data_IF_480229823973
#
_entry.id   IF_480229823973
#
_cell.length_a   1.000
_cell.length_b   1.000
_cell.length_c   1.000
_cell.angle_alpha   90.00
_cell.angle_beta   90.00
_cell.angle_gamma   90.00
#
_symmetry.space_group_name_H-M   'P 1'
#
loop_
_entity.id
_entity.type
_entity.pdbx_description
1 polymer ?
#
# COMPACT_ATOMS: atom_id res chain seq x y z
N UNK A 1 9.21 -1.05 -2.61
CA UNK A 1 8.67 -2.42 -2.32
C UNK A 1 10.15 -3.31 -1.67
N UNK A 2 10.67 -3.54 -2.23
CA UNK A 2 12.01 -4.33 -2.40
C UNK A 2 13.20 -3.63 -1.19
N UNK A 3 13.37 -2.46 -1.50
CA UNK A 3 14.00 -1.16 -0.80
C UNK A 3 13.68 -1.00 0.51
N UNK A 4 12.84 -0.94 0.91
CA UNK A 4 11.78 -0.70 2.08
C UNK A 4 12.00 -1.95 2.86
N UNK A 5 11.61 -3.48 2.31
CA UNK A 5 11.95 -4.30 2.76
C UNK A 5 13.07 -4.13 3.62
N UNK A 6 13.86 -4.19 2.75
CA UNK A 6 15.79 -4.21 3.10
C UNK A 6 15.83 -3.15 4.09
N UNK A 7 15.91 -1.99 4.30
CA UNK A 7 15.79 -0.96 5.03
C UNK A 7 15.49 -1.46 6.40
N UNK A 8 14.26 -1.72 6.22
CA UNK A 8 13.26 -2.81 7.58
C UNK A 8 13.72 -4.15 8.31
N UNK A 9 14.63 -4.85 7.60
CA UNK A 9 14.82 -5.86 7.71
C UNK A 9 13.75 -6.87 7.81
N UNK A 10 12.97 -6.53 7.47
CA UNK A 10 11.64 -8.13 6.56
C UNK A 10 12.21 -8.80 6.44
N UNK A 11 13.18 -9.72 5.64
CA UNK A 11 12.92 -10.70 5.16
C UNK A 11 12.64 -10.97 3.77
N UNK A 12 12.64 -11.97 3.38
CA UNK A 12 12.58 -12.12 1.96
C UNK A 12 10.75 -11.43 1.26
N UNK A 13 10.99 -11.20 -0.04
CA UNK A 13 9.51 -10.32 -0.25
C UNK A 13 9.23 -11.27 -1.17
N UNK A 14 8.34 -11.69 -1.45
CA UNK A 14 7.23 -12.82 -1.96
C UNK A 14 6.83 -11.86 -2.96
N UNK A 15 7.06 -11.75 -4.32
CA UNK A 15 6.20 -11.68 -5.89
C UNK A 15 5.83 -12.22 -6.45
N UNK A 16 4.79 -12.05 -6.47
CA UNK A 16 3.59 -12.63 -6.87
C UNK A 16 2.40 -12.08 -8.54
N UNK A 17 2.52 -12.95 -9.61
CA UNK A 17 0.42 -12.35 -10.23
C UNK A 17 -0.43 -12.88 -9.13
N UNK A 18 -0.97 -11.71 -8.72
CA UNK A 18 -2.13 -12.34 -8.27
C UNK A 18 -3.53 -11.29 -9.55
N UNK A 19 -4.37 -12.37 -9.98
CA UNK A 19 -5.43 -12.02 -10.71
C UNK A 19 -4.78 -11.08 -12.17
N UNK A 20 -3.21 -11.71 -12.63
CA UNK A 20 -2.47 -11.10 -13.31
C UNK A 20 -1.63 -9.78 -13.04
N UNK A 21 -1.93 -9.49 -11.64
CA UNK A 21 -1.58 -7.78 -11.68
C UNK A 21 -0.50 -8.12 -10.66
N UNK A 22 0.79 -7.05 -10.38
CA UNK A 22 1.91 -7.50 -9.58
C UNK A 22 1.66 -7.54 -7.76
N UNK A 23 1.51 -8.49 -7.66
CA UNK A 23 1.55 -8.38 -5.83
C UNK A 23 2.97 -8.67 -4.99
N UNK A 24 2.92 -8.18 -3.70
CA UNK A 24 3.95 -8.00 -3.17
C UNK A 24 3.76 -8.51 -1.88
N UNK A 25 4.40 -9.07 -0.94
CA UNK A 25 4.38 -9.60 0.25
C UNK A 25 5.55 -9.75 1.30
N UNK A 26 4.91 -9.69 2.90
CA UNK A 26 6.57 -9.86 3.28
C UNK A 26 5.81 -10.82 4.66
N UNK A 27 6.30 -11.85 5.16
CA UNK A 27 6.04 -12.82 6.13
C UNK A 27 5.03 -11.90 7.63
N UNK A 28 5.76 -10.19 7.45
CA UNK A 28 5.66 -9.26 8.66
C UNK A 28 4.32 -8.48 8.30
N UNK A 29 3.94 -8.87 7.05
CA UNK A 29 2.88 -7.48 6.62
C UNK A 29 1.45 -7.72 6.23
N UNK A 30 1.27 -6.86 5.55
CA UNK A 30 -0.13 -7.02 4.69
C UNK A 30 0.10 -7.25 3.13
N UNK A 31 0.00 -8.29 2.09
CA UNK A 31 0.30 -8.07 0.58
C UNK A 31 -0.49 -6.68 0.23
N UNK A 32 0.30 -6.16 -0.88
CA UNK A 32 0.34 -4.78 -1.89
C UNK A 32 0.40 -4.99 -2.87
N UNK A 33 -0.72 -4.92 -3.51
CA UNK A 33 -0.85 -5.04 -5.39
C UNK A 33 -0.97 -3.47 -5.53
N UNK A 34 -0.07 -3.93 -7.30
CA UNK A 34 -0.13 -2.53 -7.87
C UNK A 34 -0.97 -2.58 -9.32
N UNK A 35 -1.69 -2.09 -10.37
CA UNK A 35 -2.18 -2.18 -11.27
C UNK A 35 -2.37 -0.82 -11.81
N UNK A 36 -2.95 -1.15 -13.38
CA UNK A 36 -3.59 0.18 -14.10
C UNK A 36 -4.35 -0.30 -14.81
N UNK A 37 -6.05 0.16 -15.06
CA UNK A 37 -6.81 -0.35 -15.87
C UNK A 37 -7.10 0.48 -17.53
N UNK A 38 -7.58 0.46 -17.87
CA UNK A 38 -7.72 0.77 -19.23
C UNK A 38 -9.22 1.65 -18.94
N UNK A 39 -9.99 1.64 -18.36
CA UNK A 39 -10.92 2.32 -17.51
C UNK A 39 -10.43 3.83 -16.88
N UNK A 40 -9.49 3.54 -16.83
CA UNK A 40 -9.03 5.01 -16.21
C UNK A 40 -7.49 4.77 -16.19
N UNK A 41 -7.10 5.54 -17.76
CA UNK A 41 -6.01 5.10 -18.29
C UNK A 41 -4.80 6.62 -17.84
N UNK A 42 -5.54 7.17 -17.36
CA UNK A 42 -4.50 8.33 -16.58
C UNK A 42 -4.35 7.90 -15.42
N UNK A 43 -4.47 6.61 -14.21
CA UNK A 43 -4.68 6.78 -13.31
C UNK A 43 -3.81 4.52 -12.87
N UNK A 44 -3.15 4.74 -11.99
CA UNK A 44 -2.88 3.31 -11.56
C UNK A 44 -2.97 3.59 -10.08
N UNK A 45 -3.12 2.15 -9.57
CA UNK A 45 -4.09 2.01 -8.18
C UNK A 45 -2.40 1.24 -7.33
N UNK A 46 -2.27 1.50 -6.26
CA UNK A 46 -1.79 0.58 -5.11
C UNK A 46 -2.84 0.08 -4.20
N UNK A 47 -3.44 -1.50 -4.41
CA UNK A 47 -4.53 -1.79 -3.65
C UNK A 47 -3.86 -2.67 -2.19
N UNK A 48 -4.46 -1.83 -1.36
CA UNK A 48 -4.41 -3.01 -0.02
C UNK A 48 -5.57 -3.79 0.60
N UNK A 49 -5.54 -4.55 1.43
CA UNK A 49 -6.36 -5.59 1.97
C UNK A 49 -7.74 -4.80 2.98
N UNK A 50 -8.73 -4.77 1.94
CA UNK A 50 -9.99 -4.57 2.52
C UNK A 50 -10.53 -4.87 3.57
N UNK A 51 -10.01 -5.80 4.36
CA UNK A 51 -10.24 -6.15 5.74
C UNK A 51 -9.35 -5.51 6.99
N UNK A 52 -8.31 -4.89 6.34
CA UNK A 52 -7.47 -3.83 7.14
C UNK A 52 -8.10 -2.73 7.21
N UNK A 53 -7.52 -1.82 8.40
CA UNK A 53 -7.49 -0.65 8.76
C UNK A 53 -6.54 0.21 8.33
N UNK A 54 -6.01 -0.15 7.33
CA UNK A 54 -4.49 0.52 6.29
C UNK A 54 -5.00 1.68 5.53
N UNK A 55 -6.06 1.18 4.77
CA UNK A 55 -6.45 2.65 4.05
C UNK A 55 -7.42 3.88 4.65
N UNK A 56 -7.85 3.50 5.67
CA UNK A 56 -8.30 4.17 7.11
C UNK A 56 -7.38 4.71 7.33
N UNK A 57 -6.62 4.38 7.82
CA UNK A 57 -4.87 5.13 8.61
C UNK A 57 -4.48 5.93 8.14
N UNK A 58 -4.47 5.66 6.53
CA UNK A 58 -3.41 6.35 5.53
C UNK A 58 -4.38 7.48 4.97
N UNK A 59 -5.67 7.78 5.52
CA UNK A 59 -6.49 8.57 4.87
C UNK A 59 -6.49 9.51 6.15
N UNK A 60 -6.43 9.07 7.26
CA UNK A 60 -6.10 9.99 8.40
C UNK A 60 -5.11 11.01 8.11
N UNK A 61 -3.89 10.09 7.94
CA UNK A 61 -2.28 10.63 8.11
C UNK A 61 -2.52 11.40 6.70
N UNK A 62 -2.56 11.21 5.75
CA UNK A 62 -2.49 11.69 4.36
C UNK A 62 -3.35 12.03 3.52
N UNK A 63 -4.67 12.43 4.10
CA UNK A 63 -5.79 12.74 2.96
C UNK A 63 -5.77 14.21 2.54
N UNK A 64 -5.42 14.99 2.63
CA UNK A 64 -4.39 16.06 2.38
C UNK A 64 -3.69 16.08 0.90
N UNK A 65 -2.65 15.25 0.76
CA UNK A 65 -1.28 15.05 0.26
C UNK A 65 -2.13 13.20 -0.74
N UNK A 66 -2.82 12.55 -0.64
CA UNK A 66 -2.66 10.83 -1.48
C UNK A 66 -4.67 11.24 -1.38
N UNK A 67 -4.90 10.45 -3.07
CA UNK A 67 -6.24 10.17 -2.98
C UNK A 67 -6.19 9.05 -2.91
N UNK A 68 -7.58 8.69 -2.22
CA UNK A 68 -7.92 7.30 -1.76
C UNK A 68 -9.65 6.85 -2.49
N UNK A 69 -9.59 5.48 -3.10
CA UNK A 69 -10.67 4.80 -3.17
C UNK A 69 -11.59 3.96 -2.46
N UNK A 70 -12.40 4.28 -1.74
CA UNK A 70 -13.13 3.91 -0.79
C UNK A 70 -12.15 3.06 0.12
N UNK A 71 -11.97 1.64 0.62
CA UNK A 71 -11.11 1.38 1.77
C UNK A 71 -9.83 0.61 1.31
N UNK A 72 -9.71 0.48 -0.25
CA UNK A 72 -8.95 -0.62 -0.77
C UNK A 72 -8.07 0.02 -1.49
N UNK A 73 -7.59 1.43 -1.76
CA UNK A 73 -6.51 1.45 -2.35
C UNK A 73 -6.12 3.36 -2.59
N UNK A 74 -5.08 3.61 -3.32
CA UNK A 74 -4.40 4.76 -2.89
C UNK A 74 -4.77 5.35 -4.64
N UNK A 75 -4.65 6.13 -5.17
CA UNK A 75 -4.95 6.75 -6.61
C UNK A 75 -4.09 7.75 -7.27
N UNK A 76 -3.29 7.19 -8.07
CA UNK A 76 -2.20 8.05 -8.06
C UNK A 76 -2.06 8.70 -9.80
N UNK A 77 -1.99 9.62 -10.46
CA UNK A 77 -1.65 9.90 -11.61
C UNK A 77 -0.67 9.75 -12.11
N UNK A 78 -0.68 9.32 -13.48
CA UNK A 78 0.64 8.91 -14.12
C UNK A 78 1.37 10.50 -14.92
N UNK A 79 0.53 11.60 -14.72
CA UNK A 79 0.54 12.98 -15.43
C UNK A 79 1.09 13.56 -13.71
N UNK A 80 1.11 13.44 -12.53
CA UNK A 80 1.69 13.30 -11.32
C UNK A 80 2.80 13.17 -10.93
N UNK A 81 4.17 13.94 -10.30
CA UNK A 81 4.80 13.13 -9.53
C UNK A 81 4.39 12.41 -8.46
N UNK A 82 5.08 11.38 -8.26
CA UNK A 82 4.67 10.56 -7.07
C UNK A 82 4.74 11.17 -5.88
N UNK A 83 4.28 10.97 -4.72
CA UNK A 83 4.26 11.91 -3.70
C UNK A 83 5.02 10.56 -2.63
N UNK A 84 6.33 10.15 -2.97
CA UNK A 84 7.64 9.46 -2.70
C UNK A 84 7.26 9.30 -1.03
N UNK A 85 7.40 10.02 -0.11
CA UNK A 85 7.34 10.09 1.02
C UNK A 85 6.29 9.86 1.86
N UNK A 86 5.25 10.09 1.42
CA UNK A 86 3.67 9.66 1.58
C UNK A 86 3.65 8.30 1.47
N UNK A 87 4.26 7.92 0.20
CA UNK A 87 3.97 6.49 -0.37
C UNK A 87 4.88 5.49 0.69
N UNK A 88 6.00 6.16 0.61
CA UNK A 88 6.95 5.06 1.31
C UNK A 88 6.46 4.44 2.38
N UNK A 89 6.20 5.92 3.63
CA UNK A 89 5.31 5.47 4.78
C UNK A 89 4.18 4.57 4.77
N UNK A 90 3.30 4.91 3.57
CA UNK A 90 2.39 3.75 4.07
C UNK A 90 2.85 2.37 3.47
N UNK A 91 3.43 2.03 2.48
CA UNK A 91 4.42 0.91 2.10
C UNK A 91 4.97 0.40 3.51
N UNK A 92 5.49 1.33 4.44
CA UNK A 92 6.69 0.74 5.53
C UNK A 92 4.92 0.44 6.94
N UNK A 93 4.22 0.98 6.68
CA UNK A 93 3.07 0.28 7.28
C UNK A 93 2.10 -0.87 6.85
N UNK A 94 2.05 -0.75 5.64
CA UNK A 94 1.78 -2.26 5.23
C UNK A 94 2.54 -2.90 5.43
N UNK A 95 3.80 -2.70 5.04
CA UNK A 95 4.62 -3.87 5.08
C UNK A 95 5.26 -4.70 6.61
N UNK A 96 4.74 -3.32 7.65
CA UNK A 96 4.69 -4.19 8.94
C UNK A 96 3.70 -4.23 9.44
N UNK A 97 2.17 -4.67 8.90
CA UNK A 97 1.47 -4.29 9.71
C UNK A 97 0.94 -5.26 10.61
N UNK A 98 1.30 -6.96 10.38
CA UNK A 98 0.82 -7.64 11.15
C UNK A 98 1.55 -7.70 13.03
N UNK A 99 2.91 -6.49 12.78
CA UNK A 99 3.84 -6.35 14.11
C UNK A 99 2.85 -4.90 15.03
N UNK A 100 2.10 -4.29 14.23
CA UNK A 100 1.53 -3.02 14.53
C UNK A 100 -0.40 -3.24 14.51
N UNK A 101 -0.74 -4.20 13.92
CA UNK A 101 -1.91 -4.38 13.99
C UNK A 101 -3.38 -3.90 15.13
N UNK A 102 -2.36 -3.93 16.26
CA UNK A 102 -2.86 -3.64 17.77
C UNK A 102 -2.88 -2.00 17.97
N UNK A 103 -2.07 -1.40 17.28
CA UNK A 103 -1.96 0.39 17.14
C UNK A 103 -3.45 0.80 17.30
N UNK A 104 -3.62 1.97 17.85
CA UNK A 104 -4.86 2.39 17.32
C UNK A 104 -4.88 3.33 15.91
N UNK A 105 -6.26 3.03 15.30
CA UNK A 105 -6.23 3.28 13.90
C UNK A 105 -5.83 1.91 13.19
N UNK A 106 -4.84 0.76 13.59
CA UNK A 106 -4.52 -0.17 12.61
C UNK A 106 -5.15 -0.81 13.18
N UNK A 107 -6.43 -1.15 13.83
CA UNK A 107 -7.01 -2.62 14.25
C UNK A 107 -6.94 -2.76 15.63
N UNK A 108 -7.73 -3.37 16.00
CA UNK A 108 -7.41 -4.37 17.28
C UNK A 108 -7.64 -6.17 17.20
#
# INVERSE_FOLDING_TARGET
VFQIASDLELGEVDETLKWGEPSYSVKTGSPLRMDWKLKSPNNYYLFFNCQTKLVDTFRELYGEELVFQGNRAIVLSISQVLPETAIKSCLELALTYQQRKHLPLLGA
#
